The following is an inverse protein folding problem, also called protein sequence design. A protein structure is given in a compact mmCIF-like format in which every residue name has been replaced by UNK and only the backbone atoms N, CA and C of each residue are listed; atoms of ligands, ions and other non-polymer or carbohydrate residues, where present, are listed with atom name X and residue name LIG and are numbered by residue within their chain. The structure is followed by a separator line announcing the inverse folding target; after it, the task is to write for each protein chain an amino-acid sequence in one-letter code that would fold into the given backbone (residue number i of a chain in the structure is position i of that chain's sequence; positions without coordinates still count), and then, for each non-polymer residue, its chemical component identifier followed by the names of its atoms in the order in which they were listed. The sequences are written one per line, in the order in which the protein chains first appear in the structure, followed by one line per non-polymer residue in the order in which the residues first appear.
data_IF_565087352303
#
_entry.id   IF_565087352303
#
_cell.length_a   1.000
_cell.length_b   1.000
_cell.length_c   1.000
_cell.angle_alpha   90.00
_cell.angle_beta   90.00
_cell.angle_gamma   90.00
#
_symmetry.space_group_name_H-M   'P 1'
#
loop_
_entity.id
_entity.type
_entity.pdbx_description
1 polymer ?
#
# COMPACT_ATOMS: atom_id res chain seq x y z
N UNK A 1 -23.01 -26.34 14.17
CA UNK A 1 -22.96 -24.65 13.67
C UNK A 1 -24.12 -24.80 12.65
N UNK A 2 -25.44 -24.41 12.60
CA UNK A 2 -26.51 -24.53 11.83
C UNK A 2 -26.50 -23.74 10.68
N UNK A 3 -26.58 -24.53 9.85
CA UNK A 3 -27.07 -24.49 8.15
C UNK A 3 -28.38 -23.25 8.40
N UNK A 4 -29.01 -22.41 9.06
CA UNK A 4 -29.68 -21.66 8.40
C UNK A 4 -29.25 -20.45 6.96
N UNK A 5 -29.69 -20.51 5.96
CA UNK A 5 -30.34 -19.45 5.17
C UNK A 5 -30.02 -18.36 5.44
N UNK A 6 -28.70 -17.35 5.48
CA UNK A 6 -28.69 -16.32 5.72
C UNK A 6 -30.14 -15.35 5.42
N UNK A 7 -30.54 -14.76 6.09
CA UNK A 7 -32.02 -13.60 5.66
C UNK A 7 -31.23 -12.58 5.01
N UNK A 8 -32.71 -12.17 4.33
CA UNK A 8 -32.33 -10.89 3.72
C UNK A 8 -31.72 -10.21 3.90
N UNK A 9 -30.62 -9.52 3.73
CA UNK A 9 -29.63 -8.37 4.55
C UNK A 9 -30.61 -6.88 4.29
N UNK A 10 -30.89 -6.59 5.69
CA UNK A 10 -31.38 -4.77 5.64
C UNK A 10 -31.09 -3.75 4.63
N UNK A 11 -32.02 -3.37 4.22
CA UNK A 11 -31.55 -2.07 3.16
C UNK A 11 -30.76 -0.86 3.53
N UNK A 12 -30.84 -0.60 4.83
CA UNK A 12 -30.14 0.11 5.55
C UNK A 12 -29.59 -0.11 6.73
N UNK A 13 -28.54 -0.67 6.16
CA UNK A 13 -27.75 -1.40 7.87
C UNK A 13 -27.47 0.21 8.77
N UNK A 14 -27.75 0.48 10.37
CA UNK A 14 -27.64 1.54 11.15
C UNK A 14 -25.93 0.71 11.79
N UNK A 15 -25.83 -0.43 11.54
CA UNK A 15 -23.90 -0.41 12.09
C UNK A 15 -23.24 -0.29 11.04
N UNK A 16 -21.78 -0.38 11.32
CA UNK A 16 -20.83 0.08 10.33
C UNK A 16 -20.51 -1.26 10.01
N UNK A 17 -20.09 -2.15 10.46
CA UNK A 17 -20.14 -3.75 10.31
C UNK A 17 -20.92 -4.70 8.73
N UNK A 18 -22.03 -4.42 9.60
CA UNK A 18 -23.32 -4.69 8.05
C UNK A 18 -23.11 -3.58 6.80
N UNK A 19 -23.18 -2.17 7.36
CA UNK A 19 -22.59 -1.52 5.87
C UNK A 19 -21.93 -2.30 4.99
N UNK A 20 -20.50 -2.60 5.77
CA UNK A 20 -19.48 -3.19 4.99
C UNK A 20 -19.36 -4.29 4.50
N UNK A 21 -19.95 -5.27 5.00
CA UNK A 21 -20.97 -6.53 4.58
C UNK A 21 -21.59 -6.63 3.25
N UNK A 22 -22.49 -5.58 3.51
CA UNK A 22 -23.59 -5.30 2.22
C UNK A 22 -22.68 -4.82 1.22
N UNK A 23 -21.83 -4.05 1.37
CA UNK A 23 -21.18 -2.76 0.41
C UNK A 23 -20.37 -3.96 -1.02
N UNK A 24 -21.03 -3.39 -1.90
CA UNK A 24 -20.07 -4.48 -3.17
C UNK A 24 -18.40 -4.19 -4.00
N UNK A 25 -17.97 -4.74 -2.72
CA UNK A 25 -16.22 -4.31 -2.62
C UNK A 25 -16.12 -4.88 -4.00
N UNK A 26 -16.79 -6.20 -4.32
CA UNK A 26 -16.02 -7.55 -4.96
C UNK A 26 -16.45 -7.09 -6.65
N UNK A 27 -17.43 -5.90 -6.86
CA UNK A 27 -18.17 -5.40 -8.02
C UNK A 27 -16.74 -4.47 -8.12
N UNK A 28 -16.59 -3.27 -7.20
CA UNK A 28 -15.60 -1.97 -7.56
C UNK A 28 -14.45 -2.96 -8.13
N UNK A 29 -13.91 -4.08 -7.30
CA UNK A 29 -12.64 -4.28 -7.26
C UNK A 29 -12.53 -4.81 -8.70
N UNK A 30 -13.79 -5.64 -9.23
CA UNK A 30 -13.27 -6.70 -10.37
C UNK A 30 -13.73 -5.72 -11.83
N UNK A 31 -14.58 -4.93 -11.88
CA UNK A 31 -14.90 -3.62 -13.03
C UNK A 31 -14.34 -2.76 -12.91
N UNK A 32 -13.73 -2.18 -11.82
CA UNK A 32 -12.71 -1.07 -12.16
C UNK A 32 -11.40 -1.60 -13.03
N UNK A 33 -10.99 -0.87 -13.62
CA UNK A 33 -9.89 -0.72 -14.40
C UNK A 33 -8.69 -0.38 -14.12
N UNK A 34 -8.92 0.48 -12.96
CA UNK A 34 -7.57 1.00 -12.52
C UNK A 34 -7.00 -0.12 -11.39
N UNK A 35 -7.40 -0.78 -11.17
CA UNK A 35 -6.55 -1.67 -9.74
C UNK A 35 -5.65 -2.98 -11.37
N UNK A 36 -6.08 -3.97 -12.13
CA UNK A 36 -5.40 -3.96 -13.61
C UNK A 36 -4.22 -2.76 -14.25
N UNK A 37 -4.38 -1.67 -14.37
CA UNK A 37 -3.31 -0.94 -14.43
C UNK A 37 -2.16 -0.47 -13.66
N UNK A 38 -2.67 -0.81 -12.10
CA UNK A 38 -1.91 -0.35 -10.87
C UNK A 38 -1.39 -1.10 -10.53
N UNK A 39 -1.83 -2.87 -10.69
CA UNK A 39 -0.76 -4.31 -10.50
C UNK A 39 0.54 -3.80 -11.77
N UNK A 40 -0.35 -3.63 -13.10
CA UNK A 40 1.13 -3.44 -14.17
C UNK A 40 1.86 -2.51 -13.68
N UNK A 41 1.44 -1.28 -13.51
CA UNK A 41 2.39 -0.27 -12.98
C UNK A 41 3.01 -0.33 -12.04
N UNK A 42 2.71 -1.14 -10.84
CA UNK A 42 3.45 -1.98 -9.65
C UNK A 42 4.74 -2.61 -10.45
N UNK A 43 4.65 -3.34 -11.05
CA UNK A 43 5.38 -4.63 -11.74
C UNK A 43 6.46 -3.80 -12.91
N UNK A 44 6.15 -2.66 -13.22
CA UNK A 44 7.01 -2.10 -14.30
C UNK A 44 8.07 -0.79 -13.82
N UNK A 45 7.36 -0.50 -12.50
CA UNK A 45 7.85 0.42 -12.08
C UNK A 45 9.22 -0.27 -10.58
N UNK A 46 8.51 -1.29 -10.40
CA UNK A 46 9.53 -2.26 -9.68
C UNK A 46 11.10 -2.34 -9.91
N UNK A 47 11.78 -2.53 -11.04
CA UNK A 47 13.12 -2.49 -11.64
C UNK A 47 13.56 -1.25 -11.56
N UNK A 48 12.82 -0.67 -11.63
CA UNK A 48 13.24 1.47 -11.95
C UNK A 48 13.62 1.51 -10.36
N UNK A 49 12.88 0.97 -9.41
CA UNK A 49 12.50 1.54 -7.96
C UNK A 49 13.92 0.71 -7.13
N UNK A 50 14.28 -0.40 -7.87
CA UNK A 50 14.97 -1.01 -7.11
C UNK A 50 16.42 -0.62 -7.61
N UNK A 51 16.88 -0.28 -8.69
CA UNK A 51 17.88 0.55 -9.01
C UNK A 51 18.48 1.03 -8.03
N UNK A 52 17.16 2.68 -8.17
CA UNK A 52 17.40 3.38 -7.04
C UNK A 52 17.83 3.12 -5.51
N UNK A 53 16.91 2.16 -5.39
CA UNK A 53 17.21 1.69 -3.56
C UNK A 53 18.55 1.07 -3.57
N UNK A 54 19.03 0.17 -5.05
CA UNK A 54 20.59 0.07 -4.58
C UNK A 54 21.47 0.84 -4.73
N UNK A 55 21.40 1.81 -5.71
CA UNK A 55 21.81 3.17 -5.86
C UNK A 55 22.44 3.68 -3.97
N UNK A 56 20.63 4.28 -4.09
CA UNK A 56 20.63 5.00 -2.79
C UNK A 56 21.36 4.04 -1.44
N UNK A 57 21.72 3.06 -1.68
CA UNK A 57 22.35 2.06 -0.33
C UNK A 57 23.63 1.55 -1.02
N UNK A 58 24.47 2.15 -1.61
CA UNK A 58 25.93 2.08 -2.24
C UNK A 58 26.63 2.35 -0.86
N UNK A 59 27.97 1.46 -0.60
CA UNK A 59 28.70 1.67 0.30
C UNK A 59 29.44 3.25 0.21
N UNK A 60 29.78 3.95 -0.73
CA UNK A 60 30.05 4.77 -0.75
C UNK A 60 28.66 6.40 -0.77
N UNK A 61 27.84 6.18 -1.00
CA UNK A 61 26.74 6.97 -0.57
C UNK A 61 26.31 6.52 0.57
N UNK A 62 25.99 5.44 1.29
CA UNK A 62 26.26 5.27 2.91
C UNK A 62 27.26 6.22 3.77
N UNK A 63 28.62 6.19 3.24
CA UNK A 63 29.85 7.04 3.65
C UNK A 63 29.82 8.38 4.03
N UNK A 64 29.23 8.84 2.63
CA UNK A 64 28.66 10.27 2.37
C UNK A 64 27.67 10.53 3.60
N UNK A 65 26.92 10.06 3.57
CA UNK A 65 25.68 10.47 4.63
C UNK A 65 26.21 10.18 5.47
N UNK A 66 27.00 9.43 6.61
CA UNK A 66 27.06 9.20 7.94
C UNK A 66 28.40 10.93 8.12
N UNK A 67 28.99 11.26 7.18
CA UNK A 67 29.68 11.92 7.26
C UNK A 67 29.16 13.46 6.96
N UNK A 68 27.85 13.41 6.34
CA UNK A 68 27.36 14.50 6.89
C UNK A 68 26.56 14.25 7.30
N UNK A 69 25.92 13.62 8.17
CA UNK A 69 25.42 13.23 9.96
C UNK A 69 26.89 13.95 10.87
N UNK A 70 27.54 13.31 10.83
CA UNK A 70 29.02 13.92 11.40
C UNK A 70 28.98 15.37 11.59
N UNK A 71 29.17 15.76 10.26
CA UNK A 71 29.06 17.58 10.75
C UNK A 71 28.36 18.01 10.81
N UNK A 72 27.02 17.73 10.70
CA UNK A 72 25.49 18.48 11.05
C UNK A 72 25.64 18.17 12.79
N UNK A 73 25.88 17.45 13.07
CA UNK A 73 25.72 17.33 14.53
C UNK A 73 26.89 18.04 15.60
N UNK A 74 28.06 17.81 14.52
CA UNK A 74 28.92 19.19 15.12
C UNK A 74 28.79 20.59 14.87
N UNK A 75 27.83 20.83 13.68
CA UNK A 75 27.53 21.97 13.74
C UNK A 75 26.26 22.88 14.57
N UNK A 76 25.57 21.61 15.24
CA UNK A 76 24.64 21.90 15.89
C UNK A 76 24.96 21.63 17.30
N UNK A 77 25.89 21.58 17.48
CA UNK A 77 26.83 21.67 19.22
C UNK A 77 27.44 23.12 19.46
#
# INVERSE_FOLDING_TARGET
MSDKPVGRPMKFPYTMSAKIAQFPIKMYLQKQWIWKYYAVSVVLCLPVFYKIHKLANSPANVAKWALLKQKAAEEHH
#
